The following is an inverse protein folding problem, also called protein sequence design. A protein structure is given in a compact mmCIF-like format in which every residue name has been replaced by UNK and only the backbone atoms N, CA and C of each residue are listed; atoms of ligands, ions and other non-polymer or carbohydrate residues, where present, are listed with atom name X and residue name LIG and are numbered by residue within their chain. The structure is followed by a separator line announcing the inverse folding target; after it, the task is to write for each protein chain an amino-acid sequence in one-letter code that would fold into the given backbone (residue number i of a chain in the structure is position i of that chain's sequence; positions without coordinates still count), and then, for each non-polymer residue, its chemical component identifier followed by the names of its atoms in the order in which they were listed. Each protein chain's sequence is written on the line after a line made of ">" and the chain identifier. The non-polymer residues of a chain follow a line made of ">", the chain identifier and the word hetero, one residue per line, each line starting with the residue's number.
data_IF_574206529779
#
_entry.id   IF_574206529779
#
_cell.length_a   1.000
_cell.length_b   1.000
_cell.length_c   1.000
_cell.angle_alpha   90.00
_cell.angle_beta   90.00
_cell.angle_gamma   90.00
#
_symmetry.space_group_name_H-M   'P 1'
#
loop_
_entity.id
_entity.type
_entity.pdbx_description
1 polymer ?
#
# COMPACT_ATOMS: atom_id res chain seq x y z
N UNK A 1 -5.01 -32.51 -30.22
CA UNK A 1 -4.37 -32.12 -28.61
C UNK A 1 -5.53 -30.99 -28.20
N UNK A 2 -6.74 -31.05 -27.68
CA UNK A 2 -7.53 -29.95 -27.03
C UNK A 2 -6.68 -29.42 -25.87
N UNK A 3 -5.90 -28.51 -26.18
CA UNK A 3 -6.17 -27.33 -24.86
C UNK A 3 -7.23 -27.31 -23.87
N UNK A 4 -7.54 -28.36 -23.20
CA UNK A 4 -8.65 -27.52 -22.19
C UNK A 4 -7.97 -26.20 -21.42
N UNK A 5 -8.66 -25.24 -21.80
CA UNK A 5 -8.55 -24.15 -21.19
C UNK A 5 -9.52 -24.39 -20.34
N UNK A 6 -9.43 -24.68 -19.28
CA UNK A 6 -10.01 -24.27 -17.64
C UNK A 6 -9.79 -23.11 -17.27
N UNK A 7 -11.02 -22.35 -17.76
CA UNK A 7 -10.96 -20.39 -17.40
C UNK A 7 -10.49 -20.78 -16.40
N UNK A 8 -9.67 -19.72 -15.72
CA UNK A 8 -9.00 -19.41 -14.85
C UNK A 8 -9.68 -18.70 -13.99
N UNK A 9 -10.38 -19.32 -12.87
CA UNK A 9 -11.65 -18.73 -12.19
C UNK A 9 -11.21 -16.98 -11.67
N UNK A 10 -11.28 -15.96 -12.40
CA UNK A 10 -10.97 -14.47 -11.86
C UNK A 10 -11.11 -14.79 -10.79
N UNK A 11 -10.24 -15.21 -9.30
CA UNK A 11 -10.25 -14.80 -8.25
C UNK A 11 -9.44 -14.07 -7.72
N UNK A 12 -10.23 -13.49 -7.08
CA UNK A 12 -9.89 -11.81 -6.48
C UNK A 12 -9.57 -12.40 -5.09
N UNK A 13 -8.15 -12.31 -4.85
CA UNK A 13 -7.15 -12.47 -3.95
C UNK A 13 -6.92 -11.43 -3.03
N UNK A 14 -6.83 -11.52 -1.59
CA UNK A 14 -6.81 -10.38 -0.54
C UNK A 14 -5.02 -10.64 0.18
N UNK A 15 -4.64 -10.04 0.11
CA UNK A 15 -3.09 -10.00 1.03
C UNK A 15 -3.40 -9.01 2.31
N UNK A 16 -2.83 -9.35 3.36
CA UNK A 16 -2.70 -8.67 4.69
C UNK A 16 -1.76 -8.61 5.30
N UNK A 17 -1.17 -7.45 5.74
CA UNK A 17 0.14 -7.27 6.23
C UNK A 17 -0.53 -6.43 8.09
N UNK A 18 -0.19 -6.58 9.33
CA UNK A 18 -0.48 -5.51 10.15
C UNK A 18 1.08 -4.79 10.76
N UNK A 19 1.16 -3.23 10.35
CA UNK A 19 2.70 -2.82 10.92
C UNK A 19 2.51 -1.80 12.17
N UNK A 20 3.45 -2.33 12.96
CA UNK A 20 3.24 -1.47 13.78
C UNK A 20 4.33 -0.25 13.35
N UNK A 21 3.76 1.20 13.71
CA UNK A 21 4.51 2.17 13.37
C UNK A 21 5.45 2.35 14.27
N UNK A 22 6.61 2.37 14.11
CA UNK A 22 8.05 2.77 15.15
C UNK A 22 8.79 3.22 14.46
N UNK A 23 9.83 4.55 14.67
CA UNK A 23 10.94 4.98 14.32
C UNK A 23 11.67 6.36 15.05
N UNK A 24 12.71 6.13 14.66
CA UNK A 24 13.72 7.35 15.28
C UNK A 24 13.92 8.38 14.39
N UNK A 25 12.88 9.82 14.24
CA UNK A 25 13.46 10.46 13.43
C UNK A 25 13.64 10.71 12.34
N UNK A 26 12.97 9.86 11.28
CA UNK A 26 13.85 9.27 10.28
C UNK A 26 12.85 8.84 8.78
N UNK A 27 13.40 8.46 8.11
CA UNK A 27 12.32 8.05 6.86
C UNK A 27 12.26 6.29 6.97
N UNK A 28 11.85 5.77 7.05
CA UNK A 28 10.58 4.40 7.69
C UNK A 28 10.11 4.20 6.38
N UNK A 29 11.47 2.58 6.01
CA UNK A 29 10.99 1.94 4.71
C UNK A 29 10.30 0.59 5.20
N UNK A 30 9.19 0.60 5.34
CA UNK A 30 8.43 -0.95 6.19
C UNK A 30 7.83 -1.32 4.84
N UNK A 31 8.47 -2.78 4.30
CA UNK A 31 7.98 -4.06 3.40
C UNK A 31 6.28 -4.90 3.83
N UNK A 32 5.33 -4.91 2.84
CA UNK A 32 4.46 -4.35 3.14
C UNK A 32 4.29 -5.77 2.55
N UNK A 33 4.17 -6.19 1.59
CA UNK A 33 4.02 -7.30 0.39
C UNK A 33 5.33 -7.59 -0.17
N UNK A 34 5.76 -8.87 -0.76
CA UNK A 34 6.77 -9.50 -1.57
C UNK A 34 5.80 -9.35 -2.82
N UNK A 35 6.10 -8.96 -3.79
CA UNK A 35 5.56 -9.50 -5.32
C UNK A 35 6.40 -10.98 -5.94
N UNK A 36 6.02 -11.96 -5.64
CA UNK A 36 6.15 -13.16 -6.80
C UNK A 36 6.22 -13.41 -8.10
N UNK A 37 5.63 -12.65 -9.10
CA UNK A 37 5.09 -12.61 -10.37
C UNK A 37 5.01 -11.51 -10.83
N UNK A 38 3.58 -11.74 -11.61
CA UNK A 38 2.71 -10.70 -12.67
C UNK A 38 1.69 -10.54 -11.47
N UNK A 39 1.34 -9.68 -11.07
CA UNK A 39 -0.21 -9.70 -10.64
C UNK A 39 -0.54 -8.16 -10.88
N UNK A 40 -2.10 -8.30 -11.11
CA UNK A 40 -2.76 -7.04 -11.23
C UNK A 40 -3.60 -6.73 -9.57
N UNK A 41 -3.33 -5.51 -9.38
CA UNK A 41 -3.63 -4.70 -8.04
C UNK A 41 -4.95 -3.78 -8.50
N UNK A 42 -5.83 -4.20 -7.49
CA UNK A 42 -7.41 -2.71 -7.24
C UNK A 42 -7.11 -2.19 -6.15
N UNK A 43 -6.86 -2.25 -5.51
CA UNK A 43 -6.64 -1.57 -3.91
C UNK A 43 -5.33 -2.12 -3.41
N UNK A 44 -4.76 -0.93 -2.36
CA UNK A 44 -4.08 -0.74 -1.63
C UNK A 44 -4.26 0.02 -0.30
N UNK A 45 -4.63 -0.40 0.70
CA UNK A 45 -4.93 0.61 1.38
C UNK A 45 -4.51 -0.02 3.03
N UNK A 46 -4.64 0.78 4.35
CA UNK A 46 -4.27 0.55 5.58
C UNK A 46 -5.28 1.32 6.48
N UNK A 47 -5.47 0.66 7.44
CA UNK A 47 -6.79 1.54 8.79
C UNK A 47 -5.74 1.22 9.66
N UNK A 48 -5.90 2.45 10.47
CA UNK A 48 -5.72 1.90 12.10
C UNK A 48 -5.82 1.57 12.83
N UNK A 49 -5.76 0.42 13.69
CA UNK A 49 -6.26 -0.88 14.38
C UNK A 49 -6.42 -0.57 15.99
N UNK A 50 -5.33 -0.17 16.53
CA UNK A 50 -5.09 -0.70 17.93
C UNK A 50 -4.99 0.75 18.48
N UNK A 51 -4.65 1.65 17.69
CA UNK A 51 -4.12 3.01 18.75
C UNK A 51 -3.90 4.66 17.73
N UNK A 52 -4.65 5.65 18.75
CA UNK A 52 -3.82 6.91 17.55
C UNK A 52 -2.45 6.60 17.41
N UNK A 53 -2.48 6.91 15.79
CA UNK A 53 -0.99 6.96 15.70
C UNK A 53 -0.22 8.06 16.38
N UNK A 54 1.11 7.77 16.74
CA UNK A 54 1.60 9.08 17.19
C UNK A 54 2.00 10.07 16.78
N UNK A 55 1.96 11.00 16.92
CA UNK A 55 1.74 12.86 16.82
C UNK A 55 2.51 13.23 15.58
N UNK A 56 3.61 12.03 15.02
CA UNK A 56 4.90 13.15 14.34
C UNK A 56 4.82 12.18 13.06
N UNK A 57 4.02 11.51 12.41
CA UNK A 57 4.47 10.94 11.36
C UNK A 57 4.00 11.85 10.06
N UNK A 58 4.93 12.70 9.63
CA UNK A 58 4.86 13.94 9.07
C UNK A 58 4.68 13.51 7.76
N UNK A 59 4.84 12.56 6.69
CA UNK A 59 4.71 12.46 5.85
C UNK A 59 4.29 11.01 5.16
N UNK A 60 3.59 10.05 4.22
CA UNK A 60 3.76 8.76 4.42
C UNK A 60 3.16 8.39 2.86
N UNK A 61 3.77 7.21 1.82
CA UNK A 61 3.55 7.00 0.66
C UNK A 61 3.57 5.41 0.30
N UNK A 62 3.52 5.53 -0.24
CA UNK A 62 3.67 3.72 -1.38
C UNK A 62 4.48 3.95 -2.58
N UNK A 63 5.33 2.81 -2.06
CA UNK A 63 6.31 2.51 -3.41
C UNK A 63 6.26 1.15 -3.58
N UNK A 64 7.34 0.71 -4.73
CA UNK A 64 7.81 -0.87 -5.41
C UNK A 64 8.97 -0.18 -5.33
N UNK A 65 9.89 -1.72 -4.07
CA UNK A 65 11.22 -1.39 -4.38
C UNK A 65 12.02 -2.89 -4.57
N UNK A 66 12.61 -2.81 -5.99
CA UNK A 66 13.49 -3.82 -6.10
C UNK A 66 14.59 -3.73 -5.70
N UNK A 67 15.17 -5.08 -4.95
CA UNK A 67 16.45 -4.63 -3.71
C UNK A 67 17.53 -4.58 -4.63
N UNK A 68 17.66 -5.14 -6.17
CA UNK A 68 18.44 -4.44 -6.78
C UNK A 68 18.08 -3.63 -7.99
N UNK A 69 17.59 -2.16 -7.31
CA UNK A 69 16.67 -1.11 -8.80
C UNK A 69 16.83 -0.05 -7.72
N UNK A 70 16.13 1.13 -8.47
CA UNK A 70 15.06 2.42 -7.87
C UNK A 70 13.90 1.74 -8.04
N UNK A 71 13.35 2.42 -6.59
CA UNK A 71 11.83 2.47 -5.98
C UNK A 71 11.33 3.61 -7.37
N UNK A 72 10.05 2.71 -7.71
CA UNK A 72 8.64 2.88 -8.67
C UNK A 72 7.97 3.46 -7.53
N UNK A 73 7.47 4.88 -7.89
CA UNK A 73 6.25 6.15 -6.82
C UNK A 73 5.27 4.86 -7.15
N UNK A 74 4.50 4.51 -6.48
CA UNK A 74 3.11 4.12 -6.14
C UNK A 74 2.14 5.41 -6.06
N UNK A 75 2.73 5.73 -5.34
CA UNK A 75 2.04 7.16 -4.51
C UNK A 75 2.90 8.42 -4.81
N UNK A 76 2.71 9.89 -4.68
CA UNK A 76 3.54 11.05 -5.08
C UNK A 76 4.51 10.79 -3.53
N UNK A 77 5.63 11.29 -4.05
CA UNK A 77 6.27 11.16 -2.13
C UNK A 77 6.47 12.99 -2.26
N UNK A 78 6.83 13.89 -2.89
CA UNK A 78 6.39 15.51 -2.92
C UNK A 78 4.96 16.03 -2.42
N UNK A 79 4.52 16.39 -1.53
CA UNK A 79 4.02 16.32 -0.83
C UNK A 79 3.09 15.51 -0.41
N UNK A 80 3.61 14.15 0.10
CA UNK A 80 2.68 12.57 0.57
C UNK A 80 2.58 13.51 1.75
N UNK A 81 1.05 13.05 2.28
CA UNK A 81 0.24 13.15 3.14
C UNK A 81 0.74 13.29 4.41
N UNK A 82 0.32 13.66 5.50
CA UNK A 82 0.43 13.54 6.82
C UNK A 82 -0.07 12.67 7.80
N UNK A 83 0.01 11.66 8.57
CA UNK A 83 -1.03 10.76 9.54
C UNK A 83 -0.59 10.70 10.83
N UNK A 84 -0.24 11.78 11.03
CA UNK A 84 0.11 12.48 12.78
C UNK A 84 -1.36 12.29 13.21
N UNK A 85 -1.35 11.56 14.68
CA UNK A 85 -2.35 11.81 15.65
C UNK A 85 -3.63 10.89 14.73
N UNK A 86 -3.22 10.12 13.81
CA UNK A 86 -4.81 9.22 13.15
C UNK A 86 -5.05 8.52 13.70
N UNK A 87 -6.94 8.60 14.71
CA UNK A 87 -6.94 7.41 15.55
C UNK A 87 -7.69 6.55 14.86
N UNK A 88 -7.94 5.41 15.71
CA UNK A 88 -8.13 3.90 15.38
C UNK A 88 -9.59 4.51 14.13
N UNK A 89 -9.68 3.54 12.94
CA UNK A 89 -10.53 3.54 11.67
C UNK A 89 -9.80 4.93 10.74
N UNK A 90 -9.05 5.56 11.09
CA UNK A 90 -8.54 6.33 10.03
C UNK A 90 -7.78 5.50 9.15
N UNK A 91 -7.00 6.20 7.98
CA UNK A 91 -6.57 5.35 7.07
C UNK A 91 -5.56 6.10 5.78
N UNK A 92 -5.42 5.31 5.10
CA UNK A 92 -4.69 5.89 4.03
C UNK A 92 -5.30 4.46 2.64
N UNK A 93 -5.03 5.25 1.24
CA UNK A 93 -5.40 4.60 0.50
C UNK A 93 -5.01 4.83 -0.89
N UNK A 94 -4.64 4.06 -1.88
CA UNK A 94 -3.58 4.51 -3.04
C UNK A 94 -5.20 4.46 -3.82
N UNK A 95 -6.04 5.33 -4.55
CA UNK A 95 -7.52 5.61 -5.00
C UNK A 95 -6.83 5.86 -6.58
N UNK A 96 -5.70 6.78 -5.83
CA UNK A 96 -5.66 7.77 -8.05
C UNK A 96 -4.60 7.05 -8.66
N UNK A 97 -4.23 7.03 -9.96
CA UNK A 97 -3.19 6.80 -10.71
C UNK A 97 -1.85 7.13 -10.54
N UNK A 98 -0.72 6.14 -10.71
CA UNK A 98 0.63 6.49 -10.13
C UNK A 98 1.61 7.72 -10.04
N UNK A 99 2.02 8.12 -9.10
CA UNK A 99 2.40 9.11 -8.76
C UNK A 99 1.55 10.60 -8.62
N UNK A 100 0.56 9.96 -7.94
CA UNK A 100 -0.70 11.07 -7.15
C UNK A 100 -0.92 10.58 -5.54
N UNK A 101 -0.67 11.79 -5.10
CA UNK A 101 -1.24 12.09 -3.52
C UNK A 101 -2.33 10.89 -3.24
N UNK A 102 -0.95 9.82 -1.96
CA UNK A 102 -2.18 9.38 -1.26
C UNK A 102 -3.70 9.61 -0.78
N UNK A 103 -4.57 9.28 -1.02
CA UNK A 103 -5.75 9.74 -0.04
C UNK A 103 -6.07 9.45 1.27
N UNK A 104 -5.83 10.11 2.47
CA UNK A 104 -6.42 10.01 3.81
C UNK A 104 -7.38 9.88 4.03
N UNK A 105 -8.05 9.22 4.90
CA UNK A 105 -8.96 8.67 5.45
C UNK A 105 -8.91 9.17 7.07
N UNK A 106 -10.07 10.59 7.36
CA UNK A 106 -9.47 10.38 8.87
C UNK A 106 -11.27 10.30 9.85
N UNK A 107 -11.04 9.53 10.76
CA UNK A 107 -12.00 8.92 11.26
C UNK A 107 -13.06 9.91 12.29
N UNK A 108 -12.15 11.26 12.57
CA UNK A 108 -13.31 12.35 13.08
C UNK A 108 -13.63 13.20 12.72
N UNK A 109 -14.11 12.81 11.50
CA UNK A 109 -14.65 14.16 10.49
C UNK A 109 -15.32 13.32 9.67
N UNK A 110 -16.84 13.57 9.47
CA UNK A 110 -18.09 12.82 8.14
C UNK A 110 -16.68 13.17 7.03
N UNK A 111 -16.32 12.11 6.40
CA UNK A 111 -15.82 11.89 5.05
C UNK A 111 -16.64 11.68 3.86
N UNK A 112 -16.84 12.11 3.18
CA UNK A 112 -17.30 11.50 1.44
C UNK A 112 -15.67 11.46 0.45
N UNK A 113 -15.74 10.33 0.06
CA UNK A 113 -14.48 10.35 -0.51
C UNK A 113 -15.32 9.15 -2.23
N UNK A 114 -14.97 10.25 -3.65
CA UNK A 114 -15.47 8.81 -4.59
C UNK A 114 -14.42 8.67 -5.01
N UNK A 115 -14.13 7.29 -5.42
CA UNK A 115 -13.12 7.11 -6.20
C UNK A 115 -13.34 8.05 -7.64
N UNK A 116 -13.08 8.85 -7.75
CA UNK A 116 -12.23 9.62 -9.49
C UNK A 116 -14.26 10.12 -9.99
N UNK A 117 -14.24 11.48 -9.95
CA UNK A 117 -15.99 11.87 -10.40
C UNK A 117 -15.87 11.46 -12.02
N UNK A 118 -14.91 11.41 -12.95
CA UNK A 118 -15.07 11.46 -13.97
C UNK A 118 -15.04 9.48 -13.99
N UNK A 119 -16.22 8.71 -14.63
CA UNK A 119 -17.04 7.70 -15.30
C UNK A 119 -15.97 6.87 -16.17
N UNK A 120 -15.14 7.59 -16.68
CA UNK A 120 -14.05 7.25 -17.48
C UNK A 120 -12.57 7.00 -16.79
N UNK A 121 -12.63 6.69 -15.53
CA UNK A 121 -11.37 6.61 -14.24
C UNK A 121 -11.85 6.27 -13.65
N UNK A 122 -12.41 5.29 -13.40
CA UNK A 122 -13.35 3.82 -12.63
C UNK A 122 -11.36 3.69 -11.75
N UNK A 123 -11.55 3.44 -10.27
CA UNK A 123 -10.43 3.01 -9.76
C UNK A 123 -9.53 2.16 -10.98
N UNK A 124 -8.64 2.55 -11.38
CA UNK A 124 -7.94 1.54 -12.63
C UNK A 124 -6.67 0.64 -12.04
N UNK A 125 -7.18 -0.50 -12.19
CA UNK A 125 -6.19 -1.42 -11.25
C UNK A 125 -4.83 -1.32 -11.84
N UNK A 126 -4.01 -1.51 -11.45
CA UNK A 126 -2.46 -1.16 -11.97
C UNK A 126 -1.86 -3.02 -11.89
N UNK A 127 -0.58 -2.91 -12.63
CA UNK A 127 0.14 -4.28 -12.85
C UNK A 127 1.66 -3.81 -11.95
N UNK A 128 1.21 -5.28 -11.56
CA UNK A 128 2.88 -5.32 -10.49
C UNK A 128 3.54 -6.41 -10.82
N UNK A 129 5.22 -6.24 -11.16
CA UNK A 129 5.56 -7.69 -11.63
C UNK A 129 6.80 -7.31 -10.88
N UNK A 130 7.55 -8.64 -10.38
CA UNK A 130 8.93 -8.97 -10.11
C UNK A 130 9.87 -8.57 -10.95
N UNK A 131 10.67 -8.12 -10.28
CA UNK A 131 12.00 -7.92 -11.23
C UNK A 131 12.84 -8.96 -11.16
N UNK A 132 13.38 -9.45 -12.39
CA UNK A 132 13.94 -10.82 -12.40
C UNK A 132 15.11 -10.45 -11.41
N UNK A 133 15.75 -11.40 -10.76
CA UNK A 133 17.40 -11.45 -9.68
C UNK A 133 17.07 -10.90 -8.73
N UNK A 134 15.98 -9.84 -8.18
CA UNK A 134 15.57 -8.90 -6.82
C UNK A 134 14.62 -9.46 -6.75
N UNK A 135 14.23 -9.16 -5.03
CA UNK A 135 13.41 -9.20 -4.41
C UNK A 135 12.35 -7.94 -4.80
N UNK A 136 11.24 -8.19 -5.05
CA UNK A 136 10.35 -6.53 -5.36
C UNK A 136 9.55 -6.50 -4.08
N UNK A 137 9.44 -5.57 -3.21
CA UNK A 137 8.36 -5.87 -2.16
C UNK A 137 7.69 -4.17 -2.55
N UNK A 138 6.43 -4.00 -2.42
CA UNK A 138 5.49 -3.15 -1.94
C UNK A 138 5.93 -2.61 -0.53
N UNK A 139 6.25 -1.34 -0.56
CA UNK A 139 6.37 -0.55 0.53
C UNK A 139 5.37 0.25 0.87
N UNK A 140 5.44 0.58 2.24
CA UNK A 140 4.56 1.62 2.80
C UNK A 140 5.85 2.55 3.96
N UNK A 141 6.56 3.61 2.92
CA UNK A 141 7.24 4.53 3.54
C UNK A 141 6.75 5.90 4.18
N UNK A 142 7.32 5.89 5.31
CA UNK A 142 6.81 6.81 6.28
C UNK A 142 7.87 7.78 7.37
N UNK A 143 7.62 8.89 7.46
CA UNK A 143 8.95 10.16 7.79
C UNK A 143 7.96 10.34 9.05
N UNK A 144 9.37 10.33 10.10
CA UNK A 144 8.95 10.81 11.69
C UNK A 144 9.59 11.86 12.05
N UNK A 145 8.90 12.34 12.29
CA UNK A 145 9.80 14.14 13.25
C UNK A 145 10.43 13.67 14.42
N UNK A 146 10.43 12.86 15.19
CA UNK A 146 10.43 12.50 16.56
C UNK A 146 10.72 11.04 16.70
N UNK A 147 11.43 10.32 17.68
CA UNK A 147 11.55 9.08 18.15
C UNK A 147 10.01 8.77 18.45
N UNK A 148 9.45 7.66 17.66
CA UNK A 148 8.43 7.08 18.05
C UNK A 148 8.55 5.74 19.00
N UNK A 149 9.76 5.47 19.52
CA UNK A 149 9.64 3.76 19.73
C UNK A 149 8.86 3.64 20.99
N UNK A 150 8.33 4.62 21.56
CA UNK A 150 7.59 4.14 22.91
C UNK A 150 5.76 4.91 22.71
N UNK A 151 5.57 5.11 21.30
CA UNK A 151 4.78 5.62 20.73
C UNK A 151 3.68 4.92 19.60
N UNK A 152 3.44 3.85 19.69
CA UNK A 152 2.93 2.48 19.08
C UNK A 152 1.65 3.12 18.55
N UNK A 153 1.08 3.07 17.37
CA UNK A 153 0.20 2.46 16.78
C UNK A 153 0.32 1.07 15.63
N UNK A 154 -0.90 0.84 15.24
CA UNK A 154 -1.10 -0.46 14.32
C UNK A 154 -1.90 -0.41 13.34
N UNK A 155 -1.41 -0.22 11.99
CA UNK A 155 -1.91 0.11 10.67
C UNK A 155 -2.10 -1.62 10.36
N UNK A 156 -3.37 -2.17 10.00
CA UNK A 156 -3.79 -3.27 9.40
C UNK A 156 -3.86 -3.15 7.48
N UNK A 157 -2.87 -3.05 6.87
CA UNK A 157 -2.94 -2.72 5.23
C UNK A 157 -3.55 -4.05 4.93
N UNK A 158 -4.26 -3.75 3.65
CA UNK A 158 -4.71 -4.96 2.83
C UNK A 158 -4.12 -4.88 0.97
N UNK A 159 -4.02 -5.41 0.57
CA UNK A 159 -3.93 -5.47 -0.89
C UNK A 159 -4.93 -6.53 -1.56
N UNK A 160 -5.89 -6.21 -2.14
CA UNK A 160 -7.04 -6.67 -3.30
C UNK A 160 -5.83 -6.47 -4.77
N UNK A 161 -5.99 -8.21 -5.27
CA UNK A 161 -5.30 -8.91 -6.33
C UNK A 161 -5.75 -9.65 -6.97
N UNK A 162 -5.30 -9.88 -8.15
CA UNK A 162 -4.87 -11.21 -9.12
C UNK A 162 -3.96 -11.43 -9.75
N UNK A 163 -3.57 -13.08 -9.78
CA UNK A 163 -2.48 -13.03 -10.29
C UNK A 163 -2.54 -12.96 -12.33
N UNK A 164 -1.38 -12.54 -13.06
CA UNK A 164 -1.40 -12.59 -14.37
C UNK A 164 -0.78 -13.31 -14.94
N UNK A 165 0.00 -14.02 -13.92
CA UNK A 165 1.59 -15.11 -14.24
C UNK A 165 0.61 -16.21 -13.42
N UNK A 166 1.76 -17.79 -14.07
CA UNK A 166 1.70 -18.46 -12.95
C UNK A 166 2.14 -18.55 -11.43
N UNK A 167 2.99 -17.98 -11.18
CA UNK A 167 4.33 -17.53 -10.12
C UNK A 167 3.58 -16.40 -9.33
N UNK A 168 2.85 -15.35 -9.86
CA UNK A 168 2.24 -14.44 -9.87
C UNK A 168 0.98 -13.96 -8.67
N UNK A 169 2.08 -13.74 -7.78
CA UNK A 169 1.27 -13.23 -5.93
C UNK A 169 1.84 -12.15 -5.13
N UNK A 170 0.88 -11.47 -4.61
CA UNK A 170 1.47 -10.54 -3.27
C UNK A 170 1.45 -11.55 -2.25
N UNK A 171 2.12 -11.61 -1.36
CA UNK A 171 2.25 -12.08 0.04
C UNK A 171 2.94 -11.27 1.22
N UNK A 172 2.40 -11.39 2.31
CA UNK A 172 2.57 -10.80 3.32
C UNK A 172 4.03 -10.77 3.29
N UNK A 173 5.24 -9.40 3.31
CA UNK A 173 6.61 -9.27 3.69
C UNK A 173 6.84 -10.10 5.16
N UNK A 174 8.07 -10.37 4.81
CA UNK A 174 8.77 -10.77 6.49
C UNK A 174 8.93 -9.69 7.01
#
# INVERSE_FOLDING_TARGET
>A
MKIDRTIAEDHLYIAVKHLTINGNAAQIFSNLFVVTGVVRVFYIYGIVETATLAADVTACYFDVFPTAGAAVELTKIVAAPAMSSFEVGSGIIKSQEAAQIATVLRANVAMFAEEDADFKKVAKPFILGKKSGAVTNVRFVYTTGTDLTEETGVIHFEAQWQPLSSDGALVPAA
#
